data_IF_304505437616
#
_entry.id   IF_304505437616
#
_cell.length_a   1.000
_cell.length_b   1.000
_cell.length_c   1.000
_cell.angle_alpha   90.00
_cell.angle_beta   90.00
_cell.angle_gamma   90.00
#
_symmetry.space_group_name_H-M   'P 1'
#
loop_
_entity.id
_entity.type
_entity.pdbx_description
1 polymer ?
#
# COMPACT_ATOMS: atom_id res chain seq x y z
N UNK A 1 15.75 2.59 9.04
CA UNK A 1 15.09 2.36 9.00
C UNK A 1 14.06 3.31 7.80
N UNK A 2 14.14 3.74 6.64
CA UNK A 2 13.41 4.56 6.06
C UNK A 2 14.03 5.44 4.84
N UNK A 3 14.04 4.38 3.75
CA UNK A 3 13.73 4.44 2.43
C UNK A 3 13.37 5.43 2.22
N UNK A 4 13.37 5.90 1.03
CA UNK A 4 12.45 7.22 0.42
C UNK A 4 11.25 6.73 0.14
N UNK A 5 11.57 5.17 -0.18
CA UNK A 5 10.12 4.67 -0.96
C UNK A 5 9.27 3.83 0.24
N UNK A 6 9.30 3.64 1.48
CA UNK A 6 8.94 3.59 2.41
C UNK A 6 8.01 4.64 2.82
N UNK A 7 9.07 5.59 2.96
CA UNK A 7 7.45 7.18 3.22
C UNK A 7 6.94 7.01 2.07
N UNK A 8 6.85 6.90 0.97
CA UNK A 8 5.61 7.01 -0.54
C UNK A 8 4.47 6.34 0.24
N UNK A 9 5.03 5.06 0.74
CA UNK A 9 4.00 4.18 0.88
C UNK A 9 3.09 4.92 2.23
N UNK A 10 4.09 5.54 3.24
CA UNK A 10 2.89 5.61 4.77
C UNK A 10 2.27 7.51 3.94
N UNK A 11 3.11 7.85 3.02
CA UNK A 11 1.80 8.80 2.53
C UNK A 11 0.88 8.69 2.05
N UNK A 12 1.43 7.95 0.79
CA UNK A 12 0.31 6.91 0.30
C UNK A 12 -1.15 6.76 0.85
N UNK A 13 -0.35 5.74 2.13
CA UNK A 13 -1.81 5.64 3.10
C UNK A 13 -2.37 6.55 3.58
N UNK A 14 -1.76 7.95 4.20
CA UNK A 14 -2.23 8.91 4.82
C UNK A 14 -3.42 9.44 3.90
N UNK A 15 -2.85 9.48 2.74
CA UNK A 15 -3.47 9.97 1.41
C UNK A 15 -4.75 9.22 1.41
N UNK A 16 -4.86 8.16 1.42
CA UNK A 16 -6.03 7.21 0.98
C UNK A 16 -7.33 7.25 2.20
N UNK A 17 -6.30 7.42 4.02
CA UNK A 17 -7.44 7.94 4.70
C UNK A 17 -8.10 8.97 4.70
N UNK A 18 -7.28 10.24 3.98
CA UNK A 18 -7.88 11.51 4.27
C UNK A 18 -9.36 11.43 3.28
N UNK A 19 -8.59 10.73 1.71
CA UNK A 19 -9.47 10.86 0.82
C UNK A 19 -10.76 10.37 0.55
N UNK A 20 -10.78 9.20 1.88
CA UNK A 20 -11.87 8.36 2.58
C UNK A 20 -12.86 8.94 3.51
N UNK A 21 -11.85 10.10 4.51
CA UNK A 21 -12.69 10.90 5.26
C UNK A 21 -13.54 11.82 4.50
N UNK A 22 -13.00 12.61 3.00
CA UNK A 22 -13.46 13.45 2.24
C UNK A 22 -15.16 13.20 2.19
N UNK A 23 -14.61 11.81 1.73
CA UNK A 23 -16.06 11.22 1.35
C UNK A 23 -17.58 11.03 2.65
N UNK A 24 -16.78 10.47 3.50
CA UNK A 24 -17.10 10.28 5.18
C UNK A 24 -18.42 11.69 5.05
N UNK A 25 -17.73 12.87 4.89
CA UNK A 25 -17.76 14.28 5.49
C UNK A 25 -18.84 15.23 3.94
N UNK A 26 -18.81 14.44 3.20
CA UNK A 26 -19.87 14.56 2.07
C UNK A 26 -18.95 15.77 0.85
N UNK A 27 -17.75 15.87 1.30
CA UNK A 27 -17.00 16.48 0.59
C UNK A 27 -17.20 16.04 -0.96
N UNK A 28 -17.18 15.05 -1.29
CA UNK A 28 -17.01 14.81 -2.57
C UNK A 28 -18.50 12.97 -2.41
N UNK A 29 -18.47 12.98 -3.74
CA UNK A 29 -19.65 12.06 -3.91
C UNK A 29 -19.09 10.90 -3.85
N UNK A 30 -20.26 9.69 -3.87
CA UNK A 30 -19.57 8.07 -3.77
C UNK A 30 -18.67 7.42 -5.19
N UNK A 31 -19.00 8.39 -6.12
CA UNK A 31 -18.23 7.65 -7.38
C UNK A 31 -17.31 8.28 -7.56
N UNK A 32 -16.72 8.70 -6.85
CA UNK A 32 -15.58 9.94 -6.59
C UNK A 32 -14.20 9.17 -5.82
N UNK A 33 -14.55 7.79 -5.13
CA UNK A 33 -14.30 7.29 -4.08
C UNK A 33 -13.77 5.97 -4.68
N UNK A 34 -12.74 5.08 -4.21
CA UNK A 34 -12.96 3.55 -4.76
C UNK A 34 -14.09 2.92 -3.76
N UNK A 35 -14.36 2.10 -4.59
CA UNK A 35 -14.99 0.78 -3.78
C UNK A 35 -14.62 0.78 -2.18
N UNK A 36 -15.26 0.31 -1.62
CA UNK A 36 -15.06 -0.61 -0.32
C UNK A 36 -13.73 -1.19 0.41
N UNK A 37 -14.31 -2.47 -0.58
CA UNK A 37 -13.18 -3.41 -1.18
C UNK A 37 -12.00 -3.05 -1.69
N UNK A 38 -11.76 -1.91 -2.31
CA UNK A 38 -10.89 -2.20 -3.27
C UNK A 38 -9.68 -1.09 -2.45
N UNK A 39 -10.39 -0.38 -1.19
CA UNK A 39 -10.05 1.22 -0.99
C UNK A 39 -9.30 -0.04 0.71
N UNK A 40 -9.83 -1.08 0.83
CA UNK A 40 -9.61 -1.99 2.15
C UNK A 40 -8.47 -2.78 1.44
N UNK A 41 -8.68 -3.51 0.33
CA UNK A 41 -7.60 -3.89 -0.24
C UNK A 41 -6.33 -3.18 -0.02
N UNK A 42 -6.54 -2.20 -0.98
CA UNK A 42 -4.93 -1.06 -1.44
C UNK A 42 -4.97 -0.84 0.06
N UNK A 43 -5.47 -0.60 1.37
CA UNK A 43 -4.41 -0.43 2.54
C UNK A 43 -4.21 -1.70 3.42
N UNK A 44 -4.49 -2.72 3.10
CA UNK A 44 -4.13 -3.97 3.63
C UNK A 44 -2.47 -4.28 2.66
N UNK A 45 -2.35 -4.07 1.63
CA UNK A 45 -1.43 -3.96 0.64
C UNK A 45 -0.18 -3.00 1.25
N UNK A 46 -0.72 -1.78 1.13
CA UNK A 46 0.06 -0.83 1.20
C UNK A 46 1.25 -0.84 2.57
N UNK A 47 0.07 -1.35 3.74
CA UNK A 47 0.87 -1.24 5.25
C UNK A 47 1.33 -2.98 5.21
N UNK A 48 0.82 -3.63 4.38
CA UNK A 48 2.12 -5.13 4.48
C UNK A 48 3.33 -4.86 4.04
N UNK A 49 3.20 -4.04 2.66
CA UNK A 49 4.45 -3.81 2.17
C UNK A 49 5.56 -3.25 3.43
N UNK A 50 4.82 -2.32 3.95
CA UNK A 50 5.67 -1.27 4.80
C UNK A 50 6.16 -2.54 6.27
N UNK A 51 5.29 -3.16 6.81
CA UNK A 51 5.74 -3.38 7.70
C UNK A 51 6.63 -5.13 7.72
N UNK A 52 6.39 -6.03 6.14
CA UNK A 52 7.07 -6.76 5.68
C UNK A 52 8.45 -6.30 5.33
N UNK A 53 8.51 -4.86 4.92
CA UNK A 53 10.00 -3.95 4.40
C UNK A 53 10.95 -4.26 6.31
N UNK A 54 10.12 -3.37 7.23
CA UNK A 54 10.85 -3.26 7.92
C UNK A 54 11.41 -4.67 8.76
N UNK A 55 10.58 -5.68 8.59
CA UNK A 55 10.89 -7.09 9.01
C UNK A 55 11.66 -7.66 8.46
N UNK A 56 12.10 -7.41 7.24
CA UNK A 56 13.10 -7.97 6.40
C UNK A 56 14.60 -7.20 6.67
N UNK A 57 14.40 -5.94 6.74
CA UNK A 57 15.70 -4.81 7.35
C UNK A 57 15.87 -4.84 8.20
N UNK A 58 14.92 -4.57 9.35
CA UNK A 58 15.54 -5.08 10.95
C UNK A 58 15.18 -6.27 11.48
N UNK A 59 14.75 -6.95 11.38
CA UNK A 59 14.97 -8.29 11.79
C UNK A 59 15.68 -9.57 11.27
N UNK A 60 15.64 -9.49 9.89
CA UNK A 60 16.51 -10.53 8.81
C UNK A 60 17.77 -10.14 8.72
N UNK A 61 18.08 -9.03 8.87
CA UNK A 61 19.03 -8.49 8.31
C UNK A 61 19.29 -8.20 6.71
N UNK A 62 18.47 -7.87 5.80
CA UNK A 62 18.75 -7.78 4.84
C UNK A 62 19.35 -6.57 4.66
N UNK A 63 19.96 -5.96 3.65
CA UNK A 63 20.82 -5.08 2.94
C UNK A 63 19.71 -3.76 2.39
N UNK A 64 18.96 -4.58 1.69
CA UNK A 64 17.59 -3.71 0.81
C UNK A 64 16.29 -4.30 0.74
N UNK A 65 15.10 -4.23 0.25
CA UNK A 65 14.31 -5.18 -0.44
C UNK A 65 13.67 -4.81 -1.62
N UNK A 66 13.12 -5.49 -2.45
CA UNK A 66 12.54 -5.10 -3.81
C UNK A 66 11.52 -5.15 -3.61
N UNK A 67 10.75 -4.30 -3.44
CA UNK A 67 9.14 -4.47 -3.42
C UNK A 67 8.62 -4.92 -4.12
N UNK A 68 8.89 -4.30 -5.35
CA UNK A 68 8.74 -4.78 -7.08
C UNK A 68 8.34 -6.40 -7.06
N UNK A 69 8.82 -6.98 -5.81
CA UNK A 69 8.71 -8.84 -6.00
C UNK A 69 7.60 -9.14 -4.62
N UNK A 70 6.42 -8.05 -4.05
CA UNK A 70 5.39 -8.59 -3.37
C UNK A 70 4.56 -8.60 -4.25
N UNK A 71 4.23 -8.46 -5.54
CA UNK A 71 3.19 -8.36 -5.99
C UNK A 71 2.84 -9.95 -7.06
N UNK A 72 1.98 -9.90 -7.75
CA UNK A 72 1.44 -11.35 -8.47
C UNK A 72 1.69 -11.47 -9.74
N UNK A 73 2.60 -10.34 -10.30
CA UNK A 73 2.70 -10.03 -11.99
C UNK A 73 3.49 -11.12 -12.44
N UNK A 74 4.18 -12.29 -11.62
CA UNK A 74 4.94 -13.47 -12.12
C UNK A 74 3.69 -14.19 -12.41
N UNK A 75 2.85 -14.70 -11.62
CA UNK A 75 1.65 -15.43 -11.63
C UNK A 75 0.81 -15.12 -13.12
N UNK A 76 0.34 -14.05 -13.32
CA UNK A 76 -0.22 -13.37 -13.91
C UNK A 76 0.59 -13.35 -15.72
N UNK A 77 2.03 -13.73 -15.42
CA UNK A 77 2.90 -13.56 -16.80
C UNK A 77 2.39 -15.29 -16.70
N UNK A 78 2.25 -15.97 -15.64
CA UNK A 78 2.40 -17.65 -16.05
C UNK A 78 1.23 -17.87 -16.61
N UNK A 79 -0.22 -17.22 -16.37
CA UNK A 79 -1.31 -17.86 -16.70
C UNK A 79 -1.91 -16.95 -17.86
N UNK A 80 -1.26 -15.70 -18.67
CA UNK A 80 -1.76 -15.10 -19.60
C UNK A 80 -0.90 -15.50 -20.83
#
# INVERSE_FOLDING_TARGET
LGGKDLRVLASSLHWLNTWERELVSGRISRESFLTESTAEGLRVTILSAIELSKYLLGTCGFKYVLTGKFNQDVLARFFG
#
